data_IF_891355050650
#
_entry.id   IF_891355050650
#
_cell.length_a   1.000
_cell.length_b   1.000
_cell.length_c   1.000
_cell.angle_alpha   90.00
_cell.angle_beta   90.00
_cell.angle_gamma   90.00
#
_symmetry.space_group_name_H-M   'P 1'
#
loop_
_entity.id
_entity.type
_entity.pdbx_description
1 polymer ?
#
# COMPACT_ATOMS: atom_id res chain seq x y z
N UNK A 1 12.91 12.06 28.49
CA UNK A 1 12.28 12.34 28.89
C UNK A 1 12.01 13.74 29.53
N UNK A 2 13.37 14.52 29.96
CA UNK A 2 13.33 15.41 30.89
C UNK A 2 12.10 17.01 30.11
N UNK A 3 12.69 16.90 28.10
CA UNK A 3 12.72 17.85 27.62
C UNK A 3 10.75 17.99 27.53
N UNK A 4 10.30 16.57 27.67
CA UNK A 4 8.68 16.37 28.06
C UNK A 4 8.11 16.65 28.94
N UNK A 5 8.84 16.73 30.07
CA UNK A 5 8.16 17.28 31.28
C UNK A 5 8.53 18.65 31.71
N UNK A 6 9.48 19.61 30.86
CA UNK A 6 9.73 20.96 31.16
C UNK A 6 8.59 21.68 30.33
N UNK A 7 7.66 22.55 31.09
CA UNK A 7 6.64 23.16 30.68
C UNK A 7 7.09 24.86 29.84
N UNK A 8 8.62 24.67 30.27
CA UNK A 8 8.62 26.62 30.13
C UNK A 8 10.29 26.38 29.26
N UNK A 9 9.81 25.39 28.47
CA UNK A 9 10.54 25.08 26.41
C UNK A 9 10.94 26.27 25.78
N UNK A 10 11.93 27.21 26.44
CA UNK A 10 12.14 28.66 25.51
C UNK A 10 12.83 28.63 24.15
N UNK A 11 12.99 27.72 23.52
CA UNK A 11 13.93 27.00 22.55
C UNK A 11 13.10 27.49 20.62
N UNK A 12 13.12 27.58 20.15
CA UNK A 12 12.80 27.69 18.66
C UNK A 12 12.62 25.64 18.49
N UNK A 13 11.18 25.51 18.13
CA UNK A 13 11.02 24.30 17.76
C UNK A 13 10.78 24.73 15.82
N UNK A 14 11.70 23.73 15.49
CA UNK A 14 12.00 23.52 13.96
C UNK A 14 11.29 22.26 13.07
N UNK A 15 10.67 22.24 11.99
CA UNK A 15 10.26 20.96 11.50
C UNK A 15 11.33 19.73 11.76
N UNK A 16 12.22 19.76 11.92
CA UNK A 16 13.29 18.59 11.92
C UNK A 16 13.22 18.18 13.17
N UNK A 17 12.74 18.82 14.42
CA UNK A 17 11.89 18.20 15.63
C UNK A 17 11.23 17.36 15.60
N UNK A 18 10.24 17.31 15.08
CA UNK A 18 9.16 15.85 14.12
C UNK A 18 10.04 14.51 14.03
N UNK A 19 11.03 14.89 13.27
CA UNK A 19 11.74 13.37 13.08
C UNK A 19 13.02 13.41 14.35
N UNK A 20 13.45 14.10 14.93
CA UNK A 20 13.87 13.73 16.42
C UNK A 20 12.48 12.90 17.28
N UNK A 21 11.47 13.26 17.30
CA UNK A 21 10.64 12.55 17.99
C UNK A 21 10.44 11.11 17.94
N UNK A 22 10.21 11.38 16.40
CA UNK A 22 10.06 9.95 15.83
C UNK A 22 11.06 8.89 16.08
N UNK A 23 12.20 9.60 16.30
CA UNK A 23 13.32 8.70 16.05
C UNK A 23 13.13 8.48 17.04
N UNK A 24 13.44 8.98 18.25
CA UNK A 24 13.59 9.10 19.79
C UNK A 24 12.30 7.96 20.53
N UNK A 25 10.76 8.16 19.75
CA UNK A 25 10.18 7.66 20.31
C UNK A 25 9.96 6.13 19.01
N UNK A 26 10.43 5.49 18.50
CA UNK A 26 10.82 4.00 17.64
C UNK A 26 10.21 3.40 18.63
N UNK A 27 9.51 2.20 18.16
CA UNK A 27 9.29 1.15 18.92
C UNK A 27 8.49 1.27 20.03
N UNK A 28 8.25 2.53 20.63
CA UNK A 28 7.33 2.08 21.80
C UNK A 28 6.20 4.01 22.05
N UNK A 29 6.41 5.22 21.23
CA UNK A 29 5.98 6.63 21.33
C UNK A 29 3.92 6.20 20.29
N UNK A 30 4.43 5.24 19.64
CA UNK A 30 3.39 5.25 18.66
C UNK A 30 2.15 4.46 19.24
N UNK A 31 2.63 3.44 20.13
CA UNK A 31 1.59 2.70 20.64
C UNK A 31 0.92 3.19 22.32
N UNK A 32 1.64 4.23 22.70
CA UNK A 32 1.74 4.68 24.47
C UNK A 32 0.41 5.51 24.18
N UNK A 33 -0.22 5.21 25.74
CA UNK A 33 -1.74 6.17 26.01
C UNK A 33 -1.66 7.29 26.28
N UNK A 34 -0.28 8.26 26.35
CA UNK A 34 -0.64 9.30 26.42
C UNK A 34 0.22 10.05 25.01
N UNK A 35 0.92 9.25 24.21
CA UNK A 35 1.04 9.55 22.92
C UNK A 35 1.01 11.52 22.55
N UNK A 36 -0.20 11.76 22.19
CA UNK A 36 -0.52 12.81 22.16
C UNK A 36 -0.47 14.08 22.90
N UNK A 37 -0.34 13.43 24.45
CA UNK A 37 0.34 14.42 25.37
C UNK A 37 1.53 14.64 24.87
N UNK A 38 2.25 13.98 25.01
CA UNK A 38 3.73 13.57 24.84
C UNK A 38 4.53 14.46 23.68
N UNK A 39 3.63 14.22 22.74
CA UNK A 39 3.37 15.11 20.85
C UNK A 39 4.06 16.27 21.00
N UNK A 40 2.37 17.09 21.71
CA UNK A 40 1.82 18.26 22.30
C UNK A 40 3.16 19.47 23.09
N UNK A 41 3.25 18.46 23.84
CA UNK A 41 4.63 19.16 25.02
C UNK A 41 5.75 19.49 24.45
N UNK A 42 6.40 18.04 23.45
CA UNK A 42 7.78 17.90 22.73
C UNK A 42 7.52 19.27 21.66
N UNK A 43 6.96 19.31 21.14
CA UNK A 43 6.68 20.53 19.58
C UNK A 43 6.16 21.90 19.78
N UNK A 44 6.12 22.35 21.81
CA UNK A 44 5.89 23.13 22.17
C UNK A 44 4.61 23.41 21.71
N UNK A 45 3.11 23.17 21.26
CA UNK A 45 1.96 23.52 21.02
C UNK A 45 1.99 23.83 19.22
N UNK A 46 3.07 23.52 18.71
CA UNK A 46 2.87 24.14 17.56
C UNK A 46 1.86 23.09 17.19
N UNK A 47 0.45 23.55 16.14
CA UNK A 47 -0.66 22.68 15.82
C UNK A 47 -0.12 21.72 14.73
N UNK A 48 0.72 22.94 13.50
CA UNK A 48 1.14 22.45 12.55
C UNK A 48 2.01 20.70 12.40
N UNK A 49 2.97 21.38 13.60
CA UNK A 49 3.75 19.73 13.62
C UNK A 49 3.58 19.13 13.97
N UNK A 50 2.37 19.52 15.30
CA UNK A 50 2.10 18.32 16.37
C UNK A 50 1.09 17.11 15.71
N UNK A 51 0.57 17.96 14.62
CA UNK A 51 -0.68 17.47 13.65
C UNK A 51 -0.05 16.37 12.71
N UNK A 52 1.20 17.03 12.04
CA UNK A 52 1.97 16.05 11.79
C UNK A 52 2.85 14.73 11.82
N UNK A 53 3.27 15.07 13.42
CA UNK A 53 3.87 14.33 14.27
C UNK A 53 2.48 12.82 14.74
N UNK A 54 1.45 13.50 14.99
CA UNK A 54 1.01 12.52 15.45
C UNK A 54 0.15 11.99 14.57
N UNK A 55 -0.37 12.22 13.07
CA UNK A 55 -0.59 11.24 12.04
C UNK A 55 0.31 10.29 11.62
N UNK A 56 1.63 11.04 11.58
CA UNK A 56 3.20 10.19 11.76
C UNK A 56 3.24 8.71 12.14
N UNK A 57 3.17 9.20 13.45
CA UNK A 57 2.81 7.95 14.59
C UNK A 57 1.76 7.47 14.59
N UNK A 58 0.83 8.14 14.03
CA UNK A 58 -0.38 7.04 13.96
C UNK A 58 -0.24 5.89 12.51
N UNK A 59 0.16 6.56 11.42
CA UNK A 59 0.62 5.77 10.53
C UNK A 59 2.08 4.41 10.95
N UNK A 60 2.50 4.68 11.42
CA UNK A 60 3.69 4.12 12.27
C UNK A 60 3.10 3.21 12.92
N UNK A 61 2.11 3.54 13.96
CA UNK A 61 1.54 2.55 15.13
C UNK A 61 0.66 0.93 13.77
N UNK A 62 0.12 1.73 12.97
CA UNK A 62 -0.73 1.23 12.01
C UNK A 62 0.14 -0.17 10.98
N UNK A 63 1.50 0.13 10.70
CA UNK A 63 2.34 0.13 10.06
C UNK A 63 3.25 -1.31 11.24
N UNK A 64 3.23 -0.97 12.17
CA UNK A 64 3.52 -2.08 13.31
C UNK A 64 2.78 -2.87 13.87
N UNK A 65 1.67 -2.74 13.57
CA UNK A 65 0.01 -4.06 14.11
C UNK A 65 0.10 -4.55 12.60
N UNK A 66 0.73 -4.36 11.32
CA UNK A 66 0.74 -4.92 10.52
C UNK A 66 2.20 -6.18 10.14
N UNK A 67 2.82 -5.62 11.02
CA UNK A 67 4.62 -6.38 10.89
C UNK A 67 3.91 -7.54 12.19
N UNK A 68 2.78 -8.02 12.83
CA UNK A 68 1.91 -9.42 13.35
C UNK A 68 1.49 -10.05 12.14
N UNK A 69 2.28 -10.50 11.08
CA UNK A 69 1.88 -11.96 10.16
C UNK A 69 0.40 -11.67 9.76
N UNK A 70 0.02 -10.87 8.39
CA UNK A 70 -1.22 -11.16 7.78
C UNK A 70 -1.19 -12.26 6.94
N UNK A 71 0.09 -13.06 6.77
CA UNK A 71 0.32 -13.89 5.87
C UNK A 71 -0.19 -15.32 6.38
N UNK A 72 -0.75 -15.48 7.19
CA UNK A 72 -1.19 -16.64 8.02
C UNK A 72 -2.51 -17.02 7.19
N UNK A 73 -3.38 -16.08 6.99
CA UNK A 73 -4.73 -16.72 5.90
C UNK A 73 -4.32 -16.57 4.79
N UNK A 74 -3.80 -15.71 4.22
CA UNK A 74 -3.49 -15.27 2.88
C UNK A 74 -2.95 -16.70 2.22
N UNK A 75 -1.81 -17.44 3.27
CA UNK A 75 -0.92 -18.29 3.47
C UNK A 75 -1.47 -19.88 4.03
N UNK A 76 -2.67 -20.07 4.50
CA UNK A 76 -3.13 -21.10 4.85
C UNK A 76 -3.88 -21.74 3.78
N UNK A 77 -2.92 -23.05 3.68
CA UNK A 77 -3.11 -24.12 2.36
C UNK A 77 -4.08 -25.05 3.52
N UNK A 78 -4.89 -25.60 2.88
CA UNK A 78 -5.86 -26.35 3.95
C UNK A 78 -4.71 -27.70 4.02
N UNK A 79 -4.51 -28.44 5.21
CA UNK A 79 -3.49 -29.05 5.69
C UNK A 79 -4.55 -31.04 5.53
N UNK A 80 -5.54 -30.67 4.94
CA UNK A 80 -6.61 -31.47 5.18
C UNK A 80 -6.02 -32.54 3.25
N UNK A 81 -5.70 -31.48 2.63
CA UNK A 81 -5.45 -32.00 1.01
C UNK A 81 -4.72 -32.72 0.81
N UNK A 82 -5.00 -34.46 0.68
CA UNK A 82 -3.86 -35.51 0.55
C UNK A 82 -4.08 -35.72 -1.27
N UNK A 83 -3.39 -33.96 -1.57
CA UNK A 83 -3.38 -34.40 -3.45
C UNK A 83 -1.84 -33.92 -2.84
N UNK A 84 -1.01 -34.71 -4.22
CA UNK A 84 0.63 -34.42 -5.08
C UNK A 84 0.95 -32.99 -4.62
N UNK A 85 -0.01 -31.95 -5.12
CA UNK A 85 0.55 -30.62 -4.78
C UNK A 85 -0.36 -29.25 -4.25
N UNK A 86 0.57 -29.13 -3.43
CA UNK A 86 0.17 -28.07 -2.51
C UNK A 86 -0.22 -26.99 -2.86
N UNK A 87 -1.49 -26.62 -2.87
CA UNK A 87 -2.35 -25.26 -3.40
C UNK A 87 -1.20 -24.13 -3.30
N UNK A 88 -1.05 -23.30 -4.73
CA UNK A 88 -0.12 -21.97 -4.70
C UNK A 88 -0.52 -20.85 -3.26
N UNK A 89 0.24 -20.65 -2.54
CA UNK A 89 -0.42 -19.50 -1.61
C UNK A 89 -1.05 -18.48 -2.38
N UNK A 90 -2.16 -17.81 -2.19
CA UNK A 90 -2.84 -16.48 -2.57
C UNK A 90 -1.73 -15.49 -2.75
N UNK A 91 -1.14 -14.61 -1.78
CA UNK A 91 0.18 -14.14 -1.82
C UNK A 91 0.82 -14.43 -3.14
N UNK A 92 1.61 -15.01 -3.32
CA UNK A 92 1.98 -15.33 -4.72
C UNK A 92 1.40 -15.62 -5.69
N UNK A 93 -0.13 -16.34 -5.50
CA UNK A 93 -1.21 -16.08 -6.88
C UNK A 93 -1.49 -14.22 -7.32
N UNK A 94 -1.68 -13.59 -6.27
CA UNK A 94 -1.73 -12.11 -6.16
C UNK A 94 -0.46 -11.60 -7.32
N UNK A 95 0.61 -11.36 -6.34
CA UNK A 95 1.50 -11.38 -6.88
C UNK A 95 2.02 -11.55 -8.64
N UNK A 96 1.52 -12.72 -8.85
CA UNK A 96 1.85 -13.24 -10.19
C UNK A 96 0.96 -12.55 -11.28
N UNK A 97 -0.22 -12.19 -10.74
CA UNK A 97 -1.31 -11.64 -11.53
C UNK A 97 -1.16 -10.30 -11.31
N UNK A 98 -0.41 -9.97 -10.52
CA UNK A 98 -0.02 -8.18 -10.83
C UNK A 98 1.26 -8.08 -11.98
N UNK A 99 2.24 -9.18 -11.84
CA UNK A 99 3.33 -8.69 -12.38
C UNK A 99 2.60 -8.94 -14.51
N UNK A 100 1.58 -10.07 -14.45
CA UNK A 100 1.26 -10.23 -15.69
C UNK A 100 0.77 -8.93 -16.05
N UNK A 101 -0.68 -8.52 -15.15
CA UNK A 101 -0.56 -7.09 -15.63
C UNK A 101 -0.19 -6.33 -15.65
N UNK A 102 1.16 -5.65 -15.14
CA UNK A 102 2.14 -5.29 -15.63
C UNK A 102 3.28 -5.19 -17.06
N UNK A 103 3.35 -6.49 -16.99
CA UNK A 103 3.43 -7.08 -18.28
C UNK A 103 3.17 -6.28 -19.54
N UNK A 104 1.32 -6.45 -19.58
CA UNK A 104 0.74 -5.66 -20.73
C UNK A 104 0.49 -4.77 -20.66
N UNK A 105 0.70 -4.05 -19.82
CA UNK A 105 0.84 -2.15 -19.84
C UNK A 105 1.92 -1.71 -20.48
N UNK A 106 2.94 -2.44 -20.93
CA UNK A 106 4.19 -2.32 -21.24
C UNK A 106 5.41 -1.41 -20.05
N UNK A 107 4.88 -1.03 -19.45
CA UNK A 107 5.63 -0.34 -18.11
C UNK A 107 6.93 -0.60 -18.09
N UNK A 108 8.13 0.25 -17.69
CA UNK A 108 9.33 0.25 -17.46
C UNK A 108 9.77 0.55 -15.97
N UNK A 109 8.88 1.58 -16.01
CA UNK A 109 9.33 2.55 -14.49
C UNK A 109 7.75 2.28 -13.73
N UNK A 110 7.93 1.64 -12.59
CA UNK A 110 6.68 1.12 -11.28
C UNK A 110 7.06 1.60 -10.36
N UNK A 111 5.89 1.75 -9.59
CA UNK A 111 5.68 2.56 -8.19
C UNK A 111 5.08 1.44 -7.65
N UNK A 112 5.77 0.77 -6.46
CA UNK A 112 4.94 0.03 -5.52
C UNK A 112 4.77 0.76 -4.35
N UNK A 113 3.30 0.78 -3.93
CA UNK A 113 3.20 2.13 -3.13
C UNK A 113 2.62 1.19 -1.86
N UNK A 114 2.86 1.03 -1.05
CA UNK A 114 2.55 0.32 0.36
C UNK A 114 3.77 -1.18 -0.09
N UNK A 115 4.87 -0.90 -0.48
CA UNK A 115 5.56 -2.21 -0.76
C UNK A 115 5.93 -3.17 0.21
N UNK A 116 5.71 -2.84 1.71
CA UNK A 116 6.13 -3.39 2.89
C UNK A 116 7.71 -3.77 2.76
N UNK A 117 7.77 -5.13 3.30
CA UNK A 117 9.11 -5.55 2.84
C UNK A 117 9.55 -5.99 1.61
N UNK A 118 8.80 -5.57 0.41
CA UNK A 118 9.64 -5.21 -0.89
C UNK A 118 9.71 -6.71 -1.59
N UNK A 119 8.37 -7.60 -1.15
CA UNK A 119 8.34 -8.59 -1.82
C UNK A 119 7.78 -8.05 -3.35
N UNK A 120 7.51 -7.33 -3.77
CA UNK A 120 6.65 -7.28 -4.83
C UNK A 120 7.86 -6.69 -6.00
N UNK A 121 8.41 -5.70 -5.16
CA UNK A 121 9.84 -4.95 -5.59
C UNK A 121 10.64 -5.62 -5.88
N UNK A 122 11.29 -7.09 -5.38
CA UNK A 122 11.82 -8.23 -5.54
C UNK A 122 11.23 -9.01 -6.66
N UNK A 123 10.06 -9.04 -6.82
CA UNK A 123 10.21 -9.83 -8.27
C UNK A 123 10.04 -8.94 -9.21
N UNK A 124 9.70 -7.84 -9.46
CA UNK A 124 9.79 -6.62 -10.39
C UNK A 124 11.14 -6.53 -11.04
N UNK A 125 12.61 -6.51 -9.66
CA UNK A 125 13.64 -6.52 -9.97
C UNK A 125 14.43 -8.00 -11.24
N UNK A 126 13.87 -9.05 -10.90
CA UNK A 126 13.74 -10.25 -11.72
C UNK A 126 13.42 -10.01 -13.00
N UNK A 127 12.67 -9.19 -13.32
CA UNK A 127 12.31 -8.93 -14.95
C UNK A 127 13.55 -7.73 -15.70
N UNK A 128 14.11 -8.04 -16.50
CA UNK A 128 14.73 -6.73 -17.31
C UNK A 128 14.38 -5.56 -17.98
N UNK A 129 12.68 -5.68 -18.00
CA UNK A 129 12.33 -5.06 -18.40
C UNK A 129 12.00 -3.64 -17.58
N UNK A 130 11.42 -3.82 -16.55
CA UNK A 130 11.63 -2.75 -15.56
C UNK A 130 12.70 -2.18 -15.34
N UNK A 131 13.20 -0.64 -15.84
CA UNK A 131 14.36 -0.35 -15.97
C UNK A 131 14.43 0.66 -14.61
N UNK A 132 13.78 1.17 -13.38
CA UNK A 132 13.27 1.77 -12.41
C UNK A 132 12.16 0.90 -11.58
N UNK A 133 12.30 0.65 -10.04
CA UNK A 133 11.18 0.05 -9.39
C UNK A 133 11.53 0.85 -8.02
N UNK A 134 10.61 1.57 -7.52
CA UNK A 134 10.03 2.59 -6.57
C UNK A 134 9.48 1.48 -5.14
N UNK A 135 9.69 1.41 -4.78
CA UNK A 135 9.25 0.87 -3.44
C UNK A 135 9.17 1.86 -2.44
N UNK A 136 7.76 2.24 -1.98
CA UNK A 136 7.41 3.19 -1.55
C UNK A 136 6.14 3.06 -0.01
N UNK A 137 6.44 3.12 1.33
CA UNK A 137 6.29 2.82 2.73
C UNK A 137 6.05 4.12 3.59
N UNK A 138 5.63 3.71 4.70
CA UNK A 138 5.17 4.61 5.79
C UNK A 138 6.07 4.20 6.89
N UNK A 139 6.26 3.30 6.64
CA UNK A 139 7.30 1.91 7.57
C UNK A 139 8.68 2.50 7.22
N UNK A 140 9.70 2.97 8.07
CA UNK A 140 11.02 2.82 7.87
C UNK A 140 11.33 0.70 8.28
N UNK A 141 10.36 0.27 9.16
CA UNK A 141 10.92 -0.95 10.01
C UNK A 141 11.07 -1.59 8.09
N UNK A 142 9.80 -1.78 7.15
CA UNK A 142 9.35 -2.47 6.38
C UNK A 142 10.24 -1.95 5.41
N UNK A 143 10.86 -1.08 5.38
CA UNK A 143 11.58 -0.22 3.72
C UNK A 143 13.40 -1.12 4.57
N UNK A 144 13.76 -0.97 5.81
CA UNK A 144 14.95 -1.10 6.30
C UNK A 144 14.87 -3.11 5.65
N UNK A 145 13.72 -3.80 6.33
CA UNK A 145 13.51 -5.35 6.06
C UNK A 145 13.21 -5.62 4.42
N UNK A 146 12.95 -4.94 3.53
CA UNK A 146 12.92 -4.65 2.16
C UNK A 146 14.51 -4.18 1.69
N UNK A 147 15.18 -3.28 2.35
CA UNK A 147 16.65 -3.08 2.12
C UNK A 147 17.10 -4.65 1.79
N UNK A 148 17.00 -4.99 3.29
CA UNK A 148 17.97 -6.60 3.50
C UNK A 148 17.46 -7.57 2.75
N UNK A 149 15.93 -8.04 2.53
CA UNK A 149 15.82 -9.08 1.97
C UNK A 149 16.19 -8.93 1.04
N UNK A 150 16.38 -7.55 -0.15
CA UNK A 150 16.65 -7.35 -1.99
C UNK A 150 18.24 -7.59 -1.64
N UNK A 151 18.86 -7.64 -0.72
CA UNK A 151 20.19 -7.83 0.13
C UNK A 151 21.33 -6.41 -1.17
N UNK A 152 20.37 -5.32 -1.17
CA UNK A 152 20.82 -3.59 -1.77
C UNK A 152 21.91 -3.73 -1.46
N UNK A 153 22.60 -3.50 -0.27
CA UNK A 153 24.19 -3.60 -0.06
C UNK A 153 25.27 -4.15 -0.81
N UNK A 154 24.42 -5.70 -1.26
CA UNK A 154 25.28 -6.80 -2.28
C UNK A 154 24.91 -6.28 -3.79
N UNK A 155 24.53 -5.47 -4.17
CA UNK A 155 24.05 -5.10 -5.95
C UNK A 155 25.43 -4.70 -6.40
N UNK A 156 25.23 -5.25 -7.23
CA UNK A 156 25.96 -4.26 -8.72
C UNK A 156 25.30 -2.80 -9.00
N UNK A 157 26.40 -2.07 -8.76
CA UNK A 157 25.54 -0.37 -9.08
C UNK A 157 24.93 -0.28 -10.41
N UNK A 158 24.41 -1.58 -11.35
CA UNK A 158 23.54 -1.50 -12.45
C UNK A 158 22.12 -1.96 -12.00
N UNK A 159 22.44 -2.87 -10.75
CA UNK A 159 21.36 -3.48 -10.51
C UNK A 159 20.50 -2.26 -9.19
N UNK A 160 21.35 -1.70 -8.38
CA UNK A 160 21.14 -1.02 -7.12
C UNK A 160 20.23 0.37 -8.22
N UNK A 161 21.11 0.82 -9.43
CA UNK A 161 20.59 2.15 -10.02
C UNK A 161 19.21 1.71 -10.35
N UNK A 162 18.53 0.25 -10.52
CA UNK A 162 17.14 0.17 -11.12
C UNK A 162 16.31 0.10 -9.71
N UNK A 163 16.48 0.41 -8.15
CA UNK A 163 16.26 0.42 -7.31
C UNK A 163 15.97 1.12 -6.40
N UNK A 164 14.53 1.80 -5.87
CA UNK A 164 14.99 2.91 -4.89
C UNK A 164 13.88 2.37 -3.65
N UNK A 165 14.31 3.00 -2.32
CA UNK A 165 13.26 2.61 -1.22
C UNK A 165 12.89 4.11 -0.66
N UNK A 166 11.86 4.25 -0.60
CA UNK A 166 11.78 5.83 -0.12
C UNK A 166 10.42 5.57 0.91
N UNK A 167 10.90 6.43 2.00
CA UNK A 167 9.33 6.41 3.24
C UNK A 167 8.69 7.90 2.25
N UNK A 168 7.64 7.49 2.58
CA UNK A 168 6.52 8.36 2.31
C UNK A 168 5.11 7.86 2.36
N UNK A 169 4.26 8.92 2.80
CA UNK A 169 2.73 8.45 2.98
C UNK A 169 2.00 8.72 1.40
N UNK A 170 1.05 7.94 1.90
CA UNK A 170 -0.29 8.05 0.60
C UNK A 170 -1.17 8.74 0.81
N UNK A 171 -1.12 9.91 1.91
CA UNK A 171 -2.36 10.00 2.32
C UNK A 171 -1.92 11.86 1.79
N UNK A 172 -1.01 12.48 1.36
CA UNK A 172 0.01 13.26 0.71
C UNK A 172 0.41 13.29 -0.65
N UNK A 173 0.13 14.19 -1.44
CA UNK A 173 0.48 14.57 -2.76
C UNK A 173 2.21 14.81 -2.80
N UNK A 174 3.04 13.19 -3.28
CA UNK A 174 4.34 13.40 -3.42
C UNK A 174 5.21 14.25 -4.51
N UNK A 175 5.63 14.76 -5.22
CA UNK A 175 6.21 14.89 -6.46
C UNK A 175 7.24 14.19 -6.75
N UNK A 176 7.72 13.26 -6.10
CA UNK A 176 8.98 12.59 -6.41
C UNK A 176 8.19 11.18 -7.21
N UNK A 177 6.65 11.23 -6.88
CA UNK A 177 5.95 9.98 -7.43
C UNK A 177 5.83 10.33 -8.71
N UNK A 178 5.90 11.44 -9.57
CA UNK A 178 5.64 11.93 -11.14
C UNK A 178 6.47 11.03 -12.19
N UNK A 179 5.67 11.02 -13.29
CA UNK A 179 6.43 10.43 -14.20
C UNK A 179 6.91 8.88 -14.40
N UNK A 180 6.42 8.07 -13.76
CA UNK A 180 6.54 6.68 -13.74
C UNK A 180 5.02 6.18 -14.60
N UNK A 181 5.69 5.17 -15.20
CA UNK A 181 4.56 4.39 -16.47
C UNK A 181 3.19 3.56 -15.57
N UNK A 182 3.81 2.87 -14.14
CA UNK A 182 2.90 2.45 -14.01
C UNK A 182 2.76 2.68 -12.07
N UNK A 183 1.80 2.26 -11.12
CA UNK A 183 1.18 1.96 -9.72
C UNK A 183 0.63 1.27 -9.86
N UNK A 184 1.65 0.49 -8.56
CA UNK A 184 0.66 -0.73 -7.78
C UNK A 184 0.11 -0.37 -6.27
N UNK A 185 -1.01 -0.58 -5.76
CA UNK A 185 -1.32 -0.49 -4.76
C UNK A 185 -1.57 -2.19 -4.40
N UNK A 186 -1.01 -2.97 -4.04
CA UNK A 186 -1.40 -3.99 -3.24
C UNK A 186 -2.08 -4.34 -2.32
N UNK A 187 -2.82 -4.75 -2.01
CA UNK A 187 -3.69 -5.12 -0.41
C UNK A 187 -3.14 -3.72 0.71
N UNK A 188 -3.54 -2.12 0.00
CA UNK A 188 -3.27 -1.20 0.96
C UNK A 188 -4.50 -0.23 0.81
N UNK A 189 -5.79 -0.28 0.11
CA UNK A 189 -6.57 0.80 0.04
C UNK A 189 -7.57 0.21 1.35
N UNK A 190 -7.59 -0.82 1.61
CA UNK A 190 -8.45 -1.36 2.94
C UNK A 190 -7.59 -1.00 4.35
N UNK A 191 -6.52 -0.70 4.36
CA UNK A 191 -5.63 -0.53 5.57
C UNK A 191 -6.04 1.49 5.95
N UNK A 192 -6.60 2.48 5.30
CA UNK A 192 -6.69 3.67 4.65
C UNK A 192 -8.17 4.22 5.62
N UNK A 193 -7.93 4.51 6.49
CA UNK A 193 -9.72 5.02 6.83
C UNK A 193 -10.54 5.85 5.59
N UNK A 194 -11.68 5.51 5.44
CA UNK A 194 -12.97 6.07 4.76
C UNK A 194 -12.77 7.67 4.20
N UNK A 195 -12.44 8.46 5.40
CA UNK A 195 -12.62 9.63 5.03
C UNK A 195 -10.96 10.20 4.37
N UNK A 196 -10.37 9.42 4.48
CA UNK A 196 -8.35 9.87 4.02
C UNK A 196 -8.51 9.29 2.07
N UNK A 197 -9.30 8.28 2.16
CA UNK A 197 -8.75 7.32 0.97
C UNK A 197 -9.53 8.73 -0.16
N UNK A 198 -10.13 9.69 -0.20
CA UNK A 198 -9.73 10.68 -1.22
C UNK A 198 -8.64 11.25 -0.98
N UNK A 199 -7.97 11.67 -0.23
CA UNK A 199 -6.50 12.21 -0.42
C UNK A 199 -4.98 10.73 -0.97
N UNK A 200 -5.53 9.58 -0.96
CA UNK A 200 -4.80 9.02 -1.51
C UNK A 200 -4.82 8.73 -2.98
N UNK A 201 -6.15 8.71 -3.31
CA UNK A 201 -6.62 8.80 -4.49
C UNK A 201 -6.37 10.25 -5.90
N UNK A 202 -6.56 11.40 -4.90
CA UNK A 202 -5.61 12.69 -5.18
C UNK A 202 -4.25 12.37 -5.44
N UNK A 203 -3.61 11.71 -4.60
CA UNK A 203 -2.26 11.52 -4.31
C UNK A 203 -1.81 10.68 -5.85
N UNK A 204 -2.23 9.27 -5.66
CA UNK A 204 -1.92 8.73 -6.65
C UNK A 204 -2.11 8.77 -8.24
N UNK A 205 -4.16 9.11 -8.18
CA UNK A 205 -4.21 9.23 -9.83
C UNK A 205 -4.18 11.15 -10.31
N UNK A 206 -4.09 12.03 -9.73
CA UNK A 206 -4.26 13.52 -9.31
C UNK A 206 -3.11 13.71 -9.80
N UNK A 207 -1.93 13.50 -8.69
CA UNK A 207 -0.87 14.18 -8.50
C UNK A 207 0.61 13.53 -9.16
N UNK A 208 0.58 11.92 -8.56
CA UNK A 208 1.73 10.83 -9.40
C UNK A 208 1.06 10.88 -11.07
N UNK A 209 -0.16 10.50 -11.06
CA UNK A 209 -0.80 10.63 -12.28
C UNK A 209 0.03 9.60 -13.50
N UNK A 210 0.38 7.92 -13.08
CA UNK A 210 0.94 7.20 -13.99
C UNK A 210 0.26 7.07 -15.13
N UNK A 211 0.98 6.09 -16.26
CA UNK A 211 -0.27 6.12 -17.24
C UNK A 211 -1.28 4.75 -17.18
N UNK A 212 -0.58 3.88 -16.02
CA UNK A 212 -1.33 2.42 -15.32
C UNK A 212 -1.57 2.66 -14.21
N UNK A 213 -2.55 2.17 -13.45
CA UNK A 213 -2.63 1.74 -11.90
C UNK A 213 -3.39 0.72 -11.62
N UNK A 214 -2.56 -0.50 -10.58
CA UNK A 214 -3.15 -1.63 -10.01
C UNK A 214 -3.54 -1.57 -9.09
N UNK A 215 -4.77 -1.98 -8.39
CA UNK A 215 -4.95 -2.26 -7.25
C UNK A 215 -5.68 -3.61 -7.02
N UNK A 216 -5.22 -3.79 -5.58
CA UNK A 216 -6.08 -5.36 -5.06
C UNK A 216 -6.12 -4.98 -4.45
N UNK A 217 -6.99 -5.58 -3.34
CA UNK A 217 -8.02 -5.49 -2.13
C UNK A 217 -8.72 -6.82 -2.16
N UNK A 218 -8.70 -7.45 -0.50
CA UNK A 218 -10.12 -8.21 -0.09
C UNK A 218 -11.39 -8.45 -0.82
N UNK A 219 -11.87 -9.55 -1.02
CA UNK A 219 -13.24 -9.95 -1.32
C UNK A 219 -13.85 -10.07 0.00
N UNK A 220 -14.87 -9.25 0.42
CA UNK A 220 -15.16 -9.54 1.56
C UNK A 220 -16.29 -10.78 1.55
N UNK A 221 -16.91 -10.78 0.36
CA UNK A 221 -17.91 -12.17 0.26
C UNK A 221 -16.89 -13.23 0.32
N UNK A 222 -16.04 -13.48 0.08
CA UNK A 222 -14.96 -14.54 0.13
C UNK A 222 -14.69 -15.09 1.59
N UNK A 223 -14.80 -14.27 2.49
CA UNK A 223 -14.26 -14.40 4.17
C UNK A 223 -15.32 -15.74 4.18
N UNK A 224 -16.70 -15.90 3.71
CA UNK A 224 -17.25 -17.32 4.38
C UNK A 224 -16.60 -18.68 3.76
N UNK A 225 -15.33 -18.59 3.04
CA UNK A 225 -14.74 -19.71 2.54
C UNK A 225 -13.81 -19.97 3.51
N UNK A 226 -13.52 -19.18 4.08
CA UNK A 226 -12.32 -19.37 5.43
C UNK A 226 -12.54 -19.82 6.66
N UNK A 227 -11.93 -21.09 6.67
CA UNK A 227 -12.84 -21.88 7.62
C UNK A 227 -12.38 -21.02 9.21
N UNK A 228 -11.22 -20.67 9.29
CA UNK A 228 -10.96 -19.90 10.53
C UNK A 228 -11.19 -18.51 10.97
N UNK A 229 -11.75 -17.85 9.99
CA UNK A 229 -12.37 -16.75 10.00
C UNK A 229 -14.08 -16.60 10.66
N UNK A 230 -13.92 -15.73 11.51
CA UNK A 230 -15.53 -15.81 12.44
C UNK A 230 -16.16 -15.02 11.52
N UNK A 231 -17.51 -15.78 11.14
CA UNK A 231 -19.00 -14.76 10.30
C UNK A 231 -18.88 -13.30 10.51
N UNK A 232 -18.72 -12.72 9.67
CA UNK A 232 -18.70 -10.92 10.08
C UNK A 232 -17.56 -9.96 10.38
N UNK A 233 -16.03 -11.19 10.02
CA UNK A 233 -15.12 -10.44 10.59
C UNK A 233 -14.57 -10.04 9.05
N UNK A 234 -13.39 -9.16 9.38
CA UNK A 234 -12.48 -8.83 8.13
C UNK A 234 -11.28 -9.82 8.50
N UNK A 235 -10.21 -9.97 7.29
CA UNK A 235 -9.54 -11.18 7.52
C UNK A 235 -8.14 -10.65 8.39
N UNK A 236 -8.11 -9.55 8.50
CA UNK A 236 -7.31 -8.69 9.18
C UNK A 236 -7.36 -7.82 10.23
N UNK A 237 -6.84 -7.59 11.25
CA UNK A 237 -7.33 -6.48 12.29
C UNK A 237 -7.20 -5.45 11.91
N UNK A 238 -6.36 -4.81 10.65
CA UNK A 238 -5.62 -3.71 10.60
C UNK A 238 -6.61 -3.26 9.11
N UNK A 239 -7.39 -4.08 9.08
CA UNK A 239 -8.23 -3.82 7.45
C UNK A 239 -9.43 -2.93 8.33
N UNK A 240 -9.91 -1.63 7.83
CA UNK A 240 -10.59 -0.54 8.08
C UNK A 240 -11.80 -0.74 7.50
N UNK A 241 -12.00 -1.61 6.62
CA UNK A 241 -13.24 -2.41 5.41
C UNK A 241 -12.55 -3.40 4.89
N UNK A 242 -13.79 -3.99 4.39
CA UNK A 242 -13.28 -4.87 3.36
C UNK A 242 -14.19 -4.33 2.09
N UNK A 243 -14.42 -4.45 0.80
CA UNK A 243 -15.21 -4.22 -0.45
C UNK A 243 -15.98 -5.51 -0.59
N UNK A 244 -17.41 -5.73 -1.31
CA UNK A 244 -18.03 -6.89 -1.96
C UNK A 244 -17.54 -6.05 -3.39
N UNK A 245 -17.90 -7.31 -4.15
CA UNK A 245 -17.43 -6.93 -6.01
C UNK A 245 -18.38 -5.88 -5.72
N UNK A 246 -19.43 -5.70 -5.97
CA UNK A 246 -20.16 -4.27 -6.33
C UNK A 246 -19.45 -3.15 -5.38
N UNK A 247 -19.20 -3.15 -4.36
CA UNK A 247 -18.77 -1.96 -3.44
C UNK A 247 -17.06 -1.27 -4.33
N UNK A 248 -16.80 -2.60 -4.51
CA UNK A 248 -15.37 -2.47 -5.36
C UNK A 248 -15.00 -1.80 -6.66
N UNK A 249 -16.07 -2.31 -7.30
CA UNK A 249 -16.93 -2.20 -9.04
C UNK A 249 -17.02 -0.49 -8.35
N UNK A 250 -17.81 -0.32 -7.79
CA UNK A 250 -18.46 1.09 -7.79
C UNK A 250 -17.23 2.34 -7.41
N UNK A 251 -16.81 2.17 -6.44
CA UNK A 251 -15.31 2.61 -6.13
C UNK A 251 -14.62 2.90 -7.47
N UNK A 252 -14.37 1.85 -8.06
CA UNK A 252 -13.18 2.22 -9.02
C UNK A 252 -13.56 2.75 -10.66
N UNK A 253 -14.75 2.24 -10.53
CA UNK A 253 -15.57 3.34 -11.80
C UNK A 253 -15.70 5.02 -11.56
N UNK A 254 -16.17 5.10 -10.64
CA UNK A 254 -16.47 6.65 -9.84
C UNK A 254 -14.76 7.24 -9.84
N UNK A 255 -13.60 6.14 -9.67
CA UNK A 255 -12.16 7.05 -9.77
C UNK A 255 -11.78 7.24 -11.11
N UNK A 256 -12.09 5.87 -11.59
CA UNK A 256 -11.88 6.18 -13.17
C UNK A 256 -12.54 7.05 -14.25
N UNK A 257 -13.63 7.70 -13.92
CA UNK A 257 -14.37 8.70 -14.53
C UNK A 257 -13.44 10.21 -14.24
N UNK A 258 -13.27 10.03 -12.61
CA UNK A 258 -13.26 11.40 -11.86
C UNK A 258 -11.32 11.46 -12.37
N UNK A 259 -10.90 10.76 -12.79
CA UNK A 259 -9.29 11.37 -13.01
C UNK A 259 -8.92 10.70 -14.47
N UNK A 260 -10.02 10.28 -15.53
CA UNK A 260 -9.82 10.04 -16.77
C UNK A 260 -9.25 8.74 -17.29
N UNK A 261 -9.29 7.77 -16.70
CA UNK A 261 -9.04 6.49 -16.47
C UNK A 261 -10.06 5.66 -17.12
N UNK A 262 -9.73 4.51 -18.34
CA UNK A 262 -10.20 3.61 -18.10
C UNK A 262 -9.89 2.29 -16.89
N UNK A 263 -10.76 1.46 -16.55
CA UNK A 263 -10.96 0.49 -15.49
C UNK A 263 -11.26 -1.04 -16.00
N UNK A 264 -10.38 -2.43 -15.76
CA UNK A 264 -10.66 -3.18 -15.96
C UNK A 264 -10.40 -4.05 -14.89
N UNK A 265 -11.16 -5.02 -14.84
CA UNK A 265 -11.12 -5.63 -13.33
C UNK A 265 -11.02 -7.37 -13.87
N UNK A 266 -9.73 -8.06 -12.54
CA UNK A 266 -9.56 -9.22 -13.25
C UNK A 266 -9.77 -10.06 -11.70
N UNK A 267 -10.22 -11.42 -11.40
CA UNK A 267 -10.01 -12.14 -10.45
C UNK A 267 -8.12 -12.16 -10.14
N UNK A 268 -8.26 -12.64 -8.76
CA UNK A 268 -6.93 -13.27 -7.74
C UNK A 268 -6.93 -14.01 -7.18
N UNK A 269 -6.36 -15.57 -7.25
CA UNK A 269 -7.29 -16.61 -7.06
C UNK A 269 -8.50 -17.17 -7.50
N UNK A 270 -8.73 -18.57 -7.37
CA UNK A 270 -9.90 -19.04 -7.36
C UNK A 270 -11.19 -18.44 -7.39
N UNK A 271 -11.89 -18.19 -8.54
CA UNK A 271 -12.83 -17.57 -8.46
C UNK A 271 -14.14 -18.48 -8.57
N UNK A 272 -14.21 -18.51 -7.52
CA UNK A 272 -15.78 -19.18 -6.60
C UNK A 272 -16.61 -18.82 -7.51
N UNK A 273 -17.63 -19.71 -7.93
CA UNK A 273 -19.13 -19.42 -8.55
C UNK A 273 -20.20 -18.41 -7.71
N UNK A 274 -20.16 -18.54 -6.35
CA UNK A 274 -21.12 -17.64 -5.96
C UNK A 274 -20.63 -15.87 -5.39
N UNK A 275 -19.50 -16.24 -4.87
CA UNK A 275 -19.04 -15.37 -3.82
C UNK A 275 -17.48 -14.39 -4.94
N UNK A 276 -17.42 -15.08 -5.98
CA UNK A 276 -16.31 -14.89 -6.53
C UNK A 276 -14.61 -15.12 -5.91
N UNK A 277 -13.39 -14.37 -6.28
CA UNK A 277 -12.25 -14.94 -6.19
C UNK A 277 -11.83 -14.15 -4.82
N UNK A 278 -11.12 -14.68 -4.01
CA UNK A 278 -10.69 -14.27 -2.83
C UNK A 278 -9.81 -12.40 -3.08
N UNK A 279 -8.92 -12.60 -3.64
CA UNK A 279 -9.08 -11.16 -3.97
C UNK A 279 -9.96 -10.24 -5.34
N UNK A 280 -9.69 -9.36 -5.15
CA UNK A 280 -10.25 -8.29 -6.34
C UNK A 280 -9.41 -7.50 -7.23
N UNK A 281 -9.18 -7.61 -8.27
CA UNK A 281 -8.04 -6.38 -9.30
C UNK A 281 -8.83 -5.50 -9.92
N UNK A 282 -8.64 -4.66 -10.01
CA UNK A 282 -8.97 -3.37 -11.05
C UNK A 282 -7.68 -2.85 -11.52
N UNK A 283 -7.43 -2.90 -12.72
CA UNK A 283 -6.37 -2.32 -13.58
C UNK A 283 -6.78 -0.70 -14.68
N UNK A 284 -5.96 0.24 -13.91
CA UNK A 284 -6.68 1.38 -14.90
C UNK A 284 -5.13 1.50 -15.45
N UNK A 285 -6.20 2.73 -16.82
CA UNK A 285 -5.16 2.83 -17.91
C UNK A 285 -5.52 4.06 -18.01
N UNK A 286 -5.15 5.07 -18.19
CA UNK A 286 -5.28 6.35 -18.71
C UNK A 286 -6.03 6.38 -20.19
N UNK A 287 -7.09 7.19 -20.49
CA UNK A 287 -7.32 6.85 -21.82
C UNK A 287 -7.10 7.70 -22.50
N UNK A 288 -6.11 7.09 -24.11
CA UNK A 288 -6.08 8.60 -25.05
C UNK A 288 -7.11 8.69 -25.53
N UNK A 289 -7.33 9.87 -26.09
CA UNK A 289 -8.35 10.62 -26.77
C UNK A 289 -8.76 9.90 -28.19
N UNK A 290 -8.21 8.52 -28.27
CA UNK A 290 -8.48 7.85 -29.27
C UNK A 290 -9.86 6.75 -28.92
N UNK A 291 -9.99 6.60 -27.88
CA UNK A 291 -10.96 5.49 -27.72
C UNK A 291 -12.61 5.85 -27.27
N UNK A 292 -12.42 7.11 -27.82
CA UNK A 292 -14.27 7.81 -28.03
C UNK A 292 -14.96 7.34 -29.39
N UNK A 293 -13.59 7.63 -30.47
CA UNK A 293 -14.05 7.23 -31.84
C UNK A 293 -15.17 6.02 -32.14
N UNK A 294 -14.81 4.80 -31.19
CA UNK A 294 -15.49 3.39 -31.39
C UNK A 294 -16.83 3.19 -31.13
N UNK A 295 -17.22 3.77 -29.88
CA UNK A 295 -18.69 3.75 -29.49
C UNK A 295 -19.68 4.03 -30.46
N UNK A 296 -19.37 4.88 -31.18
CA UNK A 296 -20.54 6.12 -31.67
C UNK A 296 -21.13 5.39 -33.65
N UNK A 297 -20.45 4.19 -33.49
CA UNK A 297 -21.00 3.80 -34.70
C UNK A 297 -21.60 2.20 -34.77
N UNK A 298 -22.50 2.06 -33.99
CA UNK A 298 -23.58 0.75 -34.42
C UNK A 298 -24.92 0.95 -33.77
#
# INVERSE_FOLDING_TARGET
LLPVLDDAKHYWVAPDEVDKLLRAGEGWLAGHPEQSLITRRYLSRRRALTEDALERLELARLAEADDTEPEDLDNAVDEDADTEEKPVPLAVQRRETILQALRETGAQRVLDLGCGQGQLVGALLKESRFSEVVGVDVSMRALNEAARRLRLGRMTERQAGRVKLMQGSLAYSDGRLKGYDAAVLSEVVEHVDLPRLPALEHAVFGTARPSSVIVTTPNVEYNVRWESLPAGQVRHADHRFEWDRKQFRAWAGELAERYGYGVEYRPVGDDDPEVGPPTQMAVFRIRTGRDDETEGGR
#
